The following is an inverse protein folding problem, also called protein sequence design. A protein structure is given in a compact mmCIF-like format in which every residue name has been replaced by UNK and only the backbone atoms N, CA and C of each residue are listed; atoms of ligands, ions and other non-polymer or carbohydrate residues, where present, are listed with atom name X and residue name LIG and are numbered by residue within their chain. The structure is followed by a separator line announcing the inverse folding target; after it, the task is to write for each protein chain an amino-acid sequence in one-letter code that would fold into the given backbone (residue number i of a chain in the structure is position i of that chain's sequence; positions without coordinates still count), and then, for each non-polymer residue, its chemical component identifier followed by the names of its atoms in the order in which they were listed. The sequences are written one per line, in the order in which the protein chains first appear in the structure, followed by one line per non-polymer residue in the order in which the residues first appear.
data_IF_855112809312
#
_entry.id   IF_855112809312
#
_cell.length_a   1.000
_cell.length_b   1.000
_cell.length_c   1.000
_cell.angle_alpha   90.00
_cell.angle_beta   90.00
_cell.angle_gamma   90.00
#
_symmetry.space_group_name_H-M   'P 1'
#
loop_
_entity.id
_entity.type
_entity.pdbx_description
1 polymer ?
#
# COMPACT_ATOMS: atom_id res chain seq x y z
N UNK A 1 -5.53 -33.60 -11.62
CA UNK A 1 -4.95 -34.97 -12.49
C UNK A 1 -4.77 -36.17 -11.20
N UNK A 2 -4.44 -36.06 -10.37
CA UNK A 2 -4.63 -37.56 -9.53
C UNK A 2 -5.69 -37.85 -9.26
N UNK A 3 -6.73 -37.18 -9.00
CA UNK A 3 -8.20 -37.09 -8.47
C UNK A 3 -9.01 -37.86 -9.63
N UNK A 4 -8.97 -37.26 -10.68
CA UNK A 4 -9.23 -38.01 -12.41
C UNK A 4 -8.90 -38.98 -12.57
N UNK A 5 -7.54 -39.37 -11.75
CA UNK A 5 -6.74 -40.93 -12.14
C UNK A 5 -7.02 -42.01 -11.55
N UNK A 6 -7.34 -41.50 -9.43
CA UNK A 6 -7.94 -42.19 -8.76
C UNK A 6 -9.38 -42.49 -9.02
N UNK A 7 -10.10 -41.64 -9.44
CA UNK A 7 -11.80 -42.02 -9.71
C UNK A 7 -12.09 -42.94 -10.77
N UNK A 8 -10.57 -42.84 -12.48
CA UNK A 8 -10.87 -43.44 -13.30
C UNK A 8 -10.37 -45.29 -12.87
N UNK A 9 -9.92 -45.18 -11.96
CA UNK A 9 -9.03 -46.31 -11.71
C UNK A 9 -9.97 -47.50 -10.72
N UNK A 10 -10.38 -46.62 -9.92
CA UNK A 10 -11.69 -47.06 -8.99
C UNK A 10 -12.89 -47.84 -10.20
N UNK A 11 -13.40 -46.74 -10.93
CA UNK A 11 -14.20 -46.88 -12.56
C UNK A 11 -13.51 -48.07 -13.03
N UNK A 12 -12.86 -48.20 -13.49
CA UNK A 12 -12.23 -49.42 -14.18
C UNK A 12 -11.80 -50.73 -13.57
N UNK A 13 -11.88 -50.71 -12.17
CA UNK A 13 -10.88 -51.86 -11.23
C UNK A 13 -11.87 -52.43 -10.13
N UNK A 14 -12.41 -51.48 -9.82
CA UNK A 14 -13.06 -51.66 -8.32
C UNK A 14 -14.91 -51.96 -8.19
N UNK A 15 -15.22 -50.89 -9.57
CA UNK A 15 -16.43 -51.07 -9.34
C UNK A 15 -17.42 -52.16 -10.77
N UNK A 16 -18.20 -52.75 -9.96
CA UNK A 16 -19.00 -53.90 -10.77
C UNK A 16 -20.21 -53.16 -11.61
N UNK A 17 -20.26 -53.91 -12.50
CA UNK A 17 -20.88 -53.71 -13.72
C UNK A 17 -22.64 -52.67 -13.40
N UNK A 18 -22.91 -52.87 -12.53
CA UNK A 18 -24.43 -52.58 -12.12
C UNK A 18 -23.89 -51.12 -10.94
N UNK A 19 -23.12 -51.04 -10.56
CA UNK A 19 -22.84 -49.28 -9.88
C UNK A 19 -21.76 -48.70 -10.95
N UNK A 20 -21.18 -49.37 -11.92
CA UNK A 20 -20.45 -48.70 -13.10
C UNK A 20 -22.03 -47.71 -14.07
N UNK A 21 -22.86 -48.42 -14.05
CA UNK A 21 -24.05 -48.11 -14.55
C UNK A 21 -24.57 -46.73 -14.00
N UNK A 22 -25.46 -46.99 -12.60
CA UNK A 22 -25.34 -45.88 -11.66
C UNK A 22 -24.25 -44.70 -11.54
N UNK A 23 -22.55 -44.97 -11.85
CA UNK A 23 -21.64 -44.03 -11.80
C UNK A 23 -21.75 -43.18 -13.25
N UNK A 24 -22.35 -44.47 -14.07
CA UNK A 24 -22.28 -43.18 -15.73
C UNK A 24 -23.65 -41.95 -15.48
N UNK A 25 -24.82 -42.40 -14.92
CA UNK A 25 -25.40 -41.92 -14.64
C UNK A 25 -25.88 -40.78 -14.03
N UNK A 26 -24.84 -40.61 -12.97
CA UNK A 26 -24.55 -39.21 -12.45
C UNK A 26 -23.32 -38.32 -12.81
N UNK A 27 -22.75 -38.98 -13.66
CA UNK A 27 -21.75 -38.30 -14.76
C UNK A 27 -22.82 -37.17 -15.32
N UNK A 28 -23.97 -38.22 -15.96
CA UNK A 28 -24.71 -37.65 -17.22
C UNK A 28 -25.82 -36.36 -16.68
N UNK A 29 -25.96 -36.56 -15.13
CA UNK A 29 -26.55 -35.46 -14.40
C UNK A 29 -25.76 -34.63 -13.55
N UNK A 30 -24.62 -35.04 -13.36
CA UNK A 30 -23.77 -33.69 -13.22
C UNK A 30 -23.23 -33.02 -14.51
N UNK A 31 -23.04 -33.52 -15.58
CA UNK A 31 -22.88 -32.66 -16.67
C UNK A 31 -24.03 -31.69 -17.15
N UNK A 32 -25.47 -32.20 -16.75
CA UNK A 32 -26.61 -31.21 -16.63
C UNK A 32 -26.20 -30.05 -16.20
N UNK A 33 -25.30 -30.02 -14.85
CA UNK A 33 -25.85 -28.52 -14.00
C UNK A 33 -24.56 -27.98 -14.62
N UNK A 34 -23.37 -28.61 -15.27
CA UNK A 34 -22.04 -27.62 -15.65
C UNK A 34 -21.97 -26.43 -16.50
N UNK A 35 -23.27 -27.12 -17.48
CA UNK A 35 -24.25 -25.63 -18.35
C UNK A 35 -24.64 -24.44 -17.39
N UNK A 36 -25.41 -25.03 -16.43
CA UNK A 36 -26.39 -24.15 -15.64
C UNK A 36 -25.10 -22.33 -14.74
N UNK A 37 -24.45 -22.91 -14.58
CA UNK A 37 -23.30 -22.37 -13.91
C UNK A 37 -22.75 -21.12 -15.05
N UNK A 38 -23.06 -20.48 -15.16
CA UNK A 38 -22.17 -18.71 -16.13
C UNK A 38 -20.79 -18.85 -15.25
N UNK A 39 -20.25 -19.89 -15.21
CA UNK A 39 -18.60 -19.79 -14.61
C UNK A 39 -17.96 -18.53 -14.90
N UNK A 40 -17.74 -17.97 -16.23
CA UNK A 40 -17.15 -16.99 -16.96
C UNK A 40 -18.01 -15.58 -16.75
N UNK A 41 -19.10 -15.52 -16.09
CA UNK A 41 -19.96 -14.58 -15.59
C UNK A 41 -19.64 -14.03 -14.58
N UNK A 42 -19.22 -15.33 -13.32
CA UNK A 42 -18.76 -14.71 -11.68
C UNK A 42 -17.30 -14.47 -11.95
N UNK A 43 -16.38 -15.43 -12.89
CA UNK A 43 -15.02 -15.16 -13.01
C UNK A 43 -15.06 -13.88 -13.23
N UNK A 44 -15.39 -12.80 -14.56
CA UNK A 44 -15.90 -11.45 -14.97
C UNK A 44 -16.23 -10.48 -13.60
N UNK A 45 -16.90 -10.66 -13.02
CA UNK A 45 -17.16 -10.04 -11.74
C UNK A 45 -15.89 -9.97 -10.69
N UNK A 46 -16.03 -11.27 -10.40
CA UNK A 46 -14.53 -11.40 -9.53
C UNK A 46 -13.04 -10.70 -9.78
N UNK A 47 -12.53 -11.08 -11.28
CA UNK A 47 -11.50 -10.02 -11.67
C UNK A 47 -11.98 -8.65 -11.79
N UNK A 48 -13.19 -7.98 -11.86
CA UNK A 48 -13.72 -6.37 -12.13
C UNK A 48 -13.44 -6.24 -10.94
N UNK A 49 -13.78 -6.94 -9.64
CA UNK A 49 -13.51 -6.56 -8.40
C UNK A 49 -12.58 -6.42 -7.75
N UNK A 50 -11.27 -7.51 -8.18
CA UNK A 50 -10.01 -7.53 -7.55
C UNK A 50 -9.32 -6.40 -8.12
N UNK A 51 -9.66 -5.98 -9.90
CA UNK A 51 -8.97 -5.12 -10.61
C UNK A 51 -9.02 -3.88 -10.35
N UNK A 52 -10.17 -3.20 -9.85
CA UNK A 52 -10.56 -1.91 -9.18
C UNK A 52 -10.58 -1.62 -7.86
N UNK A 53 -9.94 -2.95 -6.58
CA UNK A 53 -9.95 -2.59 -5.70
C UNK A 53 -7.79 -2.52 -5.79
N UNK A 54 -7.47 -3.37 -6.67
CA UNK A 54 -5.61 -3.10 -6.78
C UNK A 54 -5.83 -1.98 -6.96
N UNK A 55 -6.26 -1.29 -7.98
CA UNK A 55 -6.09 0.05 -8.72
C UNK A 55 -6.62 1.05 -7.85
N UNK A 56 -7.41 0.73 -7.27
CA UNK A 56 -7.31 1.52 -5.49
C UNK A 56 -6.41 1.59 -5.07
N UNK A 57 -6.07 0.38 -4.24
CA UNK A 57 -4.78 0.85 -3.59
C UNK A 57 -3.71 1.50 -4.56
N UNK A 58 -3.13 1.28 -5.57
CA UNK A 58 -1.94 1.59 -6.41
C UNK A 58 -2.07 3.11 -6.23
N UNK A 59 -3.26 3.12 -6.53
CA UNK A 59 -3.68 4.54 -6.53
C UNK A 59 -3.65 5.83 -5.61
N UNK A 60 -3.95 5.30 -4.30
CA UNK A 60 -3.96 5.67 -2.98
C UNK A 60 -2.27 6.40 -2.62
N UNK A 61 -1.28 5.33 -3.11
CA UNK A 61 -0.08 5.60 -2.42
C UNK A 61 0.70 6.99 -2.85
N UNK A 62 1.23 7.88 -2.01
CA UNK A 62 1.12 8.99 -2.28
C UNK A 62 2.61 9.24 -2.89
N UNK A 63 2.67 9.93 -3.87
CA UNK A 63 4.09 10.36 -4.41
C UNK A 63 4.83 11.73 -3.93
N UNK A 64 6.22 11.27 -3.46
CA UNK A 64 7.09 12.40 -3.17
C UNK A 64 7.44 13.65 -3.74
N UNK A 65 7.08 12.76 -5.37
CA UNK A 65 7.67 13.46 -6.31
C UNK A 65 6.91 15.44 -6.51
N UNK A 66 5.64 15.52 -6.41
CA UNK A 66 5.42 16.25 -6.50
C UNK A 66 5.74 17.15 -5.61
N UNK A 67 5.87 16.68 -4.07
CA UNK A 67 6.45 18.24 -3.42
C UNK A 67 7.86 18.35 -3.51
N UNK A 68 8.82 17.25 -4.49
CA UNK A 68 10.02 17.42 -4.23
C UNK A 68 9.75 18.40 -5.67
N UNK A 69 9.62 18.47 -6.93
CA UNK A 69 9.24 19.44 -7.80
C UNK A 69 9.09 20.57 -7.08
N UNK A 70 8.18 20.65 -5.94
CA UNK A 70 7.55 22.00 -5.71
C UNK A 70 8.42 22.92 -4.54
N UNK A 71 9.09 21.83 -4.00
CA UNK A 71 10.24 22.57 -2.88
C UNK A 71 11.49 23.36 -3.54
N UNK A 72 11.63 22.21 -4.93
CA UNK A 72 13.13 22.76 -5.40
C UNK A 72 12.66 23.89 -6.19
N UNK A 73 11.52 23.96 -6.71
CA UNK A 73 11.05 25.30 -7.75
C UNK A 73 10.47 26.80 -6.35
N UNK A 74 10.28 26.23 -5.27
CA UNK A 74 9.72 27.44 -4.63
C UNK A 74 10.82 28.06 -3.63
N UNK A 75 11.60 26.65 -3.27
CA UNK A 75 12.58 27.23 -2.16
C UNK A 75 14.23 27.53 -2.82
N UNK A 76 14.22 28.89 -3.09
CA UNK A 76 14.92 29.22 -3.70
C UNK A 76 16.52 29.47 -3.50
N UNK A 77 17.85 29.68 -4.19
CA UNK A 77 19.19 29.74 -3.52
C UNK A 77 19.89 28.34 -3.35
N UNK A 78 21.16 28.98 -3.62
CA UNK A 78 22.37 28.24 -4.02
C UNK A 78 23.16 27.78 -2.49
N UNK A 79 22.66 28.78 -1.61
CA UNK A 79 23.29 28.13 0.00
C UNK A 79 23.30 27.22 0.64
N UNK A 80 24.52 26.89 1.09
CA UNK A 80 24.37 25.58 2.22
C UNK A 80 22.93 25.55 2.52
N UNK A 81 22.67 26.09 3.58
CA UNK A 81 21.51 26.32 4.23
C UNK A 81 20.11 25.87 3.46
N UNK A 82 20.10 26.82 2.37
CA UNK A 82 18.56 26.36 1.32
C UNK A 82 18.63 24.84 0.81
N UNK A 83 20.20 24.59 0.35
CA UNK A 83 20.26 23.05 0.00
C UNK A 83 20.28 21.77 0.85
N UNK A 84 20.59 22.11 2.05
CA UNK A 84 20.04 21.29 3.55
C UNK A 84 18.70 21.55 3.30
N UNK A 85 18.08 22.45 3.49
CA UNK A 85 16.88 22.68 4.01
C UNK A 85 15.30 21.51 2.95
N UNK A 86 16.30 21.83 1.59
CA UNK A 86 15.57 21.10 0.52
C UNK A 86 15.86 19.64 0.81
N UNK A 87 17.05 19.28 0.87
CA UNK A 87 17.47 17.19 1.26
C UNK A 87 16.85 17.24 2.56
N UNK A 88 16.53 17.64 3.77
CA UNK A 88 16.23 17.34 4.95
C UNK A 88 14.28 17.12 4.84
N UNK A 89 13.73 18.66 4.13
CA UNK A 89 12.26 18.14 3.70
C UNK A 89 12.01 16.62 2.96
N UNK A 90 12.62 16.62 1.81
CA UNK A 90 12.15 15.56 1.27
C UNK A 90 12.92 14.11 1.88
N UNK A 91 14.20 13.93 2.96
CA UNK A 91 14.50 12.67 3.37
C UNK A 91 12.83 12.38 4.49
N UNK A 92 12.34 13.73 5.09
CA UNK A 92 11.19 13.45 5.81
C UNK A 92 9.88 13.32 5.36
N UNK A 93 9.40 13.60 4.26
CA UNK A 93 8.74 12.92 3.46
C UNK A 93 8.99 11.61 2.80
N UNK A 94 9.87 11.37 2.47
CA UNK A 94 10.35 9.84 2.26
C UNK A 94 10.38 8.94 3.62
N UNK A 95 10.90 9.46 4.44
CA UNK A 95 10.86 8.49 5.93
C UNK A 95 9.42 8.52 6.09
N UNK A 96 8.73 9.29 6.27
CA UNK A 96 6.93 9.20 6.20
C UNK A 96 6.44 7.80 5.28
N UNK A 97 6.66 7.95 3.91
CA UNK A 97 6.47 6.69 3.04
C UNK A 97 6.89 5.67 3.68
N UNK A 98 7.93 5.53 3.54
CA UNK A 98 8.98 4.38 4.06
C UNK A 98 8.00 3.57 5.63
N UNK A 99 8.27 4.23 6.50
CA UNK A 99 7.74 4.15 7.82
C UNK A 99 6.19 3.61 7.59
N UNK A 100 5.34 4.02 7.20
CA UNK A 100 4.00 3.85 7.01
C UNK A 100 3.98 2.26 6.01
N UNK A 101 5.02 2.75 5.07
CA UNK A 101 4.83 1.44 3.87
C UNK A 101 5.16 -0.20 4.51
N UNK A 102 6.23 0.03 5.91
CA UNK A 102 6.74 -0.70 6.68
C UNK A 102 5.86 -1.48 7.57
N UNK A 103 4.82 -0.69 7.73
CA UNK A 103 3.66 -1.29 8.71
C UNK A 103 2.38 -1.86 7.91
N UNK A 104 2.29 -1.56 6.79
CA UNK A 104 1.41 -1.72 5.71
C UNK A 104 1.74 -3.04 5.08
N UNK A 105 3.11 -3.59 4.98
CA UNK A 105 3.72 -4.00 3.53
C UNK A 105 4.40 -5.17 3.97
N UNK A 106 4.49 -6.44 4.18
CA UNK A 106 5.59 -7.26 4.59
C UNK A 106 6.68 -7.25 3.79
N UNK A 107 6.86 -6.92 2.86
CA UNK A 107 8.16 -6.84 1.65
C UNK A 107 8.83 -6.08 2.33
N UNK A 108 8.02 -4.40 2.47
CA UNK A 108 8.81 -3.39 3.01
C UNK A 108 9.62 -3.81 4.68
N UNK A 109 8.67 -4.10 5.97
CA UNK A 109 8.60 -4.91 6.38
C UNK A 109 10.23 -5.50 6.78
N UNK A 110 10.25 -6.28 5.93
CA UNK A 110 11.46 -7.68 5.65
C UNK A 110 12.56 -6.86 4.99
N UNK A 111 12.22 -5.26 4.36
CA UNK A 111 13.57 -4.07 4.10
C UNK A 111 14.06 -3.48 5.66
N UNK A 112 13.00 -3.31 6.68
CA UNK A 112 13.28 -2.47 7.21
C UNK A 112 12.64 -2.82 8.40
N UNK A 113 13.29 -4.20 9.06
CA UNK A 113 12.88 -5.15 10.39
C UNK A 113 12.40 -4.31 11.36
N UNK A 114 13.75 -3.29 11.68
CA UNK A 114 13.88 -2.22 13.04
C UNK A 114 14.21 -1.52 12.56
N UNK A 115 13.79 -0.09 13.70
CA UNK A 115 13.53 1.52 13.74
C UNK A 115 15.26 1.49 13.17
N UNK A 116 16.10 1.26 13.72
CA UNK A 116 18.12 1.39 13.36
C UNK A 116 17.85 1.11 12.23
N UNK A 117 17.90 0.47 10.91
CA UNK A 117 17.59 0.52 9.96
C UNK A 117 17.44 1.98 8.74
N UNK A 118 16.78 2.51 9.83
CA UNK A 118 16.49 3.73 9.30
C UNK A 118 17.35 4.59 9.25
N UNK A 119 17.97 4.94 10.46
CA UNK A 119 19.75 5.17 10.17
C UNK A 119 20.29 4.56 9.91
N UNK A 120 20.48 3.45 9.72
CA UNK A 120 21.56 2.79 8.42
C UNK A 120 21.64 2.88 7.34
N UNK A 121 20.53 2.98 6.86
CA UNK A 121 19.98 3.45 5.38
C UNK A 121 20.35 5.12 5.22
N UNK A 122 20.51 5.59 5.96
CA UNK A 122 20.66 7.33 6.20
C UNK A 122 19.35 8.33 5.79
N UNK A 123 18.34 7.80 6.01
CA UNK A 123 16.92 8.18 5.95
C UNK A 123 16.88 9.05 7.30
N UNK A 124 17.18 8.48 8.90
CA UNK A 124 17.13 9.24 9.32
C UNK A 124 18.33 9.58 10.17
N UNK A 125 18.89 10.44 11.27
CA UNK A 125 19.44 10.99 12.18
C UNK A 125 19.37 9.99 13.30
N UNK A 126 19.93 9.40 13.95
CA UNK A 126 19.83 8.64 15.74
C UNK A 126 19.15 9.94 16.60
N UNK A 127 19.15 10.56 16.58
CA UNK A 127 18.31 11.96 17.57
C UNK A 127 17.38 11.95 16.84
N UNK A 128 16.43 11.96 15.51
CA UNK A 128 15.53 11.89 14.83
C UNK A 128 14.67 10.83 14.94
N UNK A 129 15.37 9.69 15.00
CA UNK A 129 15.09 8.46 15.10
C UNK A 129 14.26 8.18 16.83
N UNK A 130 15.16 8.75 17.81
CA UNK A 130 14.73 8.45 19.08
C UNK A 130 13.29 9.63 19.72
N UNK A 131 13.34 10.81 18.77
CA UNK A 131 12.45 11.33 18.90
C UNK A 131 10.78 10.65 18.29
N UNK A 132 10.85 10.15 16.99
CA UNK A 132 10.04 9.39 16.59
C UNK A 132 9.21 8.47 17.47
N UNK A 133 10.42 7.86 18.07
CA UNK A 133 10.07 6.40 18.70
C UNK A 133 9.73 6.50 20.36
N UNK A 134 10.39 8.16 20.78
CA UNK A 134 9.35 8.48 22.00
C UNK A 134 7.60 8.67 21.73
N UNK A 135 7.38 8.93 20.51
CA UNK A 135 5.50 9.44 20.15
C UNK A 135 4.90 7.99 20.50
N UNK A 136 4.02 8.61 21.18
CA UNK A 136 2.83 7.41 21.63
C UNK A 136 1.34 8.19 20.91
N UNK A 137 0.82 7.71 20.25
CA UNK A 137 0.43 6.35 19.91
C UNK A 137 1.50 6.31 18.57
N UNK A 138 1.90 4.35 18.34
CA UNK A 138 2.84 4.24 17.26
C UNK A 138 2.52 4.48 15.97
N UNK A 139 0.88 4.47 15.47
CA UNK A 139 0.45 4.90 14.64
C UNK A 139 0.16 6.14 13.90
N UNK A 140 1.18 7.27 14.87
CA UNK A 140 1.16 8.67 14.62
C UNK A 140 2.78 9.07 14.38
N UNK A 141 3.28 7.94 14.39
CA UNK A 141 4.99 7.99 14.73
C UNK A 141 5.53 8.72 13.01
N UNK A 142 4.98 8.00 11.71
CA UNK A 142 5.00 8.23 10.25
C UNK A 142 4.44 10.13 10.10
N UNK A 143 3.51 10.30 11.05
CA UNK A 143 3.37 11.50 10.78
C UNK A 143 4.16 12.65 11.41
N UNK A 144 4.93 12.11 12.21
CA UNK A 144 6.41 13.05 13.09
C UNK A 144 7.00 13.61 11.93
N UNK A 145 7.71 13.33 11.10
CA UNK A 145 7.87 14.13 9.81
C UNK A 145 7.93 14.66 8.94
N UNK A 146 6.42 14.68 8.73
CA UNK A 146 5.60 15.73 8.12
C UNK A 146 5.24 16.63 8.57
N UNK A 147 5.43 17.07 10.08
CA UNK A 147 5.04 17.87 10.58
C UNK A 147 6.49 19.13 10.54
N UNK A 148 7.45 18.19 10.94
CA UNK A 148 9.20 18.74 11.25
C UNK A 148 9.43 19.10 9.48
N UNK A 149 9.13 18.93 8.39
CA UNK A 149 8.61 19.30 7.34
C UNK A 149 8.05 20.84 6.93
N UNK A 150 6.56 20.84 7.44
CA UNK A 150 6.05 21.98 7.57
C UNK A 150 6.32 23.05 8.30
N UNK A 151 7.26 22.72 9.07
CA UNK A 151 7.99 23.50 10.11
C UNK A 151 9.24 24.08 9.25
N UNK A 152 10.25 23.68 9.00
CA UNK A 152 11.31 23.74 7.78
C UNK A 152 10.89 24.43 6.82
N UNK A 153 9.52 23.97 6.42
CA UNK A 153 9.01 24.86 5.02
C UNK A 153 8.52 26.75 5.46
N UNK A 154 7.76 26.63 6.57
CA UNK A 154 7.52 27.91 7.17
C UNK A 154 8.50 28.55 7.70
N UNK A 155 9.90 28.01 8.15
CA UNK A 155 11.04 28.88 8.45
C UNK A 155 12.00 29.50 7.34
N UNK A 156 11.45 28.81 6.11
CA UNK A 156 12.19 28.94 5.30
C UNK A 156 11.35 30.14 3.99
N UNK A 157 10.52 30.28 4.74
CA UNK A 157 9.50 31.89 4.33
C UNK A 157 9.60 32.95 5.51
N UNK A 158 10.31 32.62 6.49
CA UNK A 158 10.40 33.12 7.45
C UNK A 158 11.96 34.05 6.97
N UNK A 159 12.93 33.13 7.02
CA UNK A 159 14.18 33.42 6.37
C UNK A 159 14.48 33.72 4.94
N UNK A 160 13.17 34.17 4.31
CA UNK A 160 13.38 34.55 3.11
C UNK A 160 13.68 33.63 1.72
N UNK A 161 13.38 32.62 2.26
CA UNK A 161 14.23 31.66 0.89
C UNK A 161 12.96 31.21 -0.10
N UNK A 162 11.91 31.82 0.69
CA UNK A 162 10.69 31.56 0.18
C UNK A 162 9.98 33.18 0.14
N UNK A 163 9.98 33.60 -1.18
CA UNK A 163 9.66 35.17 -1.09
C UNK A 163 8.37 35.51 -1.75
N UNK A 164 7.66 34.12 -1.92
CA UNK A 164 6.02 34.51 -2.71
C UNK A 164 5.33 33.47 -1.99
N UNK A 165 4.46 34.86 -1.19
CA UNK A 165 3.45 33.40 0.04
C UNK A 165 2.62 32.88 -0.58
N UNK A 166 2.00 32.80 -2.32
CA UNK A 166 1.49 31.59 -2.33
C UNK A 166 2.26 30.17 -2.73
N UNK A 167 3.23 30.80 -3.21
CA UNK A 167 4.13 29.18 -3.11
C UNK A 167 4.35 28.80 -1.95
N UNK A 168 4.23 29.54 -0.82
CA UNK A 168 4.47 28.96 0.18
C UNK A 168 3.39 27.51 0.86
N UNK A 169 2.03 28.52 0.95
CA UNK A 169 0.80 27.93 0.89
C UNK A 169 0.42 26.59 -0.29
N UNK A 170 1.16 26.97 -1.65
CA UNK A 170 1.37 25.71 -2.30
C UNK A 170 2.11 24.48 -2.00
N UNK A 171 3.18 24.36 -1.47
CA UNK A 171 4.40 23.93 -0.78
C UNK A 171 3.36 23.06 0.18
N UNK A 172 2.34 23.77 1.22
CA UNK A 172 1.88 23.30 2.50
C UNK A 172 0.70 22.46 2.14
N UNK A 173 -0.11 22.57 1.24
CA UNK A 173 -1.36 21.95 0.40
C UNK A 173 -0.60 21.29 0.12
N UNK A 174 0.63 20.52 -0.53
CA UNK A 174 0.99 19.48 -1.40
C UNK A 174 1.78 18.85 0.01
N UNK A 175 2.12 19.32 0.90
CA UNK A 175 2.26 18.26 2.58
C UNK A 175 1.63 17.88 2.52
N UNK A 176 -0.06 18.38 2.83
CA UNK A 176 -1.16 18.25 3.48
C UNK A 176 -1.65 17.03 2.69
N UNK A 177 -1.48 16.95 1.16
CA UNK A 177 -2.30 16.02 0.16
C UNK A 177 -1.40 14.67 0.38
N UNK A 178 0.03 14.91 0.53
CA UNK A 178 0.85 13.67 1.19
C UNK A 178 0.63 13.03 2.05
N UNK A 179 0.02 13.86 3.37
CA UNK A 179 -0.42 13.57 4.27
C UNK A 179 -1.73 12.82 4.64
N UNK A 180 -2.45 13.14 3.39
CA UNK A 180 -3.85 12.69 3.45
C UNK A 180 -3.58 10.75 2.44
N UNK A 181 -2.82 11.09 1.84
CA UNK A 181 -2.76 9.82 1.17
C UNK A 181 -2.27 8.58 1.95
N UNK A 182 -1.06 9.20 2.85
CA UNK A 182 -0.50 8.28 3.48
C UNK A 182 -1.50 7.53 4.82
N UNK A 183 -2.64 8.64 5.14
CA UNK A 183 -3.80 8.25 5.72
C UNK A 183 -4.63 7.76 5.29
N UNK A 184 -4.72 7.55 4.10
CA UNK A 184 -5.79 6.81 3.49
C UNK A 184 -5.08 5.36 3.21
N UNK A 185 -3.90 4.95 2.90
CA UNK A 185 -3.43 3.66 3.23
C UNK A 185 -3.23 3.05 4.47
N UNK A 186 -3.36 3.88 5.46
CA UNK A 186 -3.43 3.05 6.28
C UNK A 186 -5.14 2.66 6.59
N UNK A 187 -6.04 3.26 6.59
CA UNK A 187 -7.56 3.09 6.27
C UNK A 187 -7.90 2.09 5.60
N UNK A 188 -7.41 1.74 4.77
CA UNK A 188 -7.62 0.54 4.07
C UNK A 188 -7.33 -0.46 4.15
N UNK A 189 -5.86 -0.45 5.18
CA UNK A 189 -5.42 -2.06 5.96
C UNK A 189 -6.33 -1.98 6.73
N UNK A 190 -7.19 -0.69 7.30
CA UNK A 190 -7.96 -1.40 8.61
C UNK A 190 -9.08 -1.64 8.26
N UNK A 191 -10.02 -1.30 7.20
CA UNK A 191 -11.37 -1.40 6.29
C UNK A 191 -10.71 -2.68 5.43
N UNK A 192 -10.54 -3.81 6.46
CA UNK A 192 -10.70 -5.23 5.40
C UNK A 192 -12.09 -5.35 4.90
N UNK A 193 -12.06 -6.13 3.65
CA UNK A 193 -13.59 -6.85 2.92
C UNK A 193 -14.08 -7.42 4.16
N UNK A 194 -15.42 -7.33 4.44
CA UNK A 194 -16.35 -8.81 5.28
C UNK A 194 -16.05 -9.64 4.54
N UNK A 195 -15.68 -10.81 5.95
CA UNK A 195 -15.38 -11.98 5.46
C UNK A 195 -16.28 -13.07 4.58
N UNK A 196 -17.47 -12.80 4.80
CA UNK A 196 -18.52 -12.86 4.39
C UNK A 196 -18.33 -12.95 2.46
N UNK A 197 -18.16 -11.82 2.12
CA UNK A 197 -17.34 -12.27 0.53
C UNK A 197 -16.13 -12.93 -0.01
N UNK A 198 -15.28 -13.45 0.97
CA UNK A 198 -14.26 -14.04 0.51
C UNK A 198 -14.53 -15.75 0.66
N UNK A 199 -15.57 -15.98 1.30
CA UNK A 199 -16.03 -17.80 1.80
C UNK A 199 -16.89 -18.05 1.08
N UNK A 200 -17.76 -17.05 0.22
CA UNK A 200 -18.92 -17.37 -0.15
C UNK A 200 -18.66 -17.56 -2.10
N UNK A 201 -17.26 -17.33 -2.15
CA UNK A 201 -16.98 -17.13 -3.97
C UNK A 201 -16.45 -18.76 -4.40
#
# INVERSE_FOLDING_TARGET
MTLYALITCVYRFALSVEWQRTFEDIIIFTRSFQGLIPVSFILGFYIDNVFTRFWRLFMTIPWVLKFAISISGHLSGNSERARLMRRTCFRYMMSSLIMTSTRLNLIAKKRFPTPEFFVAAGILTEEELDIIMSVSPIHVQPFVPIVWTTSLVTLAGKEGFITNHHALVSIIDEINNFRQGLLDMFMIDFVCIPLVYTQSS
#
